data_IF_491684076905
#
_entry.id   IF_491684076905
#
_cell.length_a   1.000
_cell.length_b   1.000
_cell.length_c   1.000
_cell.angle_alpha   90.00
_cell.angle_beta   90.00
_cell.angle_gamma   90.00
#
_symmetry.space_group_name_H-M   'P 1'
#
loop_
_entity.id
_entity.type
_entity.pdbx_description
1 polymer ?
#
# COMPACT_ATOMS: atom_id res chain seq x y z
N UNK A 1 -8.51 14.78 -2.41
CA UNK A 1 -7.20 14.55 -2.77
C UNK A 1 -6.62 14.09 -1.65
N UNK A 2 -5.98 12.89 -2.37
CA UNK A 2 -4.82 12.35 -1.11
C UNK A 2 -3.91 13.17 -0.90
N UNK A 3 -2.72 13.49 0.25
CA UNK A 3 -1.88 13.90 0.16
C UNK A 3 -0.45 12.23 -0.07
N UNK A 4 -1.29 11.45 0.36
CA UNK A 4 -0.28 9.48 0.37
C UNK A 4 -1.06 8.90 -0.52
N UNK A 5 -1.34 8.15 -1.63
CA UNK A 5 -1.66 7.02 -1.75
C UNK A 5 -0.43 5.87 -1.85
N UNK A 6 -0.78 5.08 -1.33
CA UNK A 6 0.38 3.73 -1.69
C UNK A 6 -0.52 3.33 -2.00
N UNK A 7 0.73 2.13 -3.16
CA UNK A 7 -0.35 1.16 -4.22
C UNK A 7 0.59 -0.02 -4.00
N UNK A 8 -0.38 -0.88 -3.23
CA UNK A 8 -0.22 -2.30 -2.75
C UNK A 8 -0.12 -2.45 -1.24
N UNK A 9 -0.52 -3.59 -1.05
CA UNK A 9 -1.42 -4.02 0.18
C UNK A 9 -0.60 -5.01 0.85
N UNK A 10 0.81 -5.36 0.16
CA UNK A 10 1.79 -6.42 0.90
C UNK A 10 2.51 -5.72 2.17
N UNK A 11 3.45 -6.52 2.43
CA UNK A 11 4.05 -5.74 3.48
C UNK A 11 4.60 -4.35 3.55
N UNK A 12 5.38 -4.09 2.14
CA UNK A 12 5.78 -2.68 2.16
C UNK A 12 4.80 -2.15 2.24
N UNK A 13 3.50 -2.07 1.45
CA UNK A 13 2.91 -1.09 1.67
C UNK A 13 2.31 -0.91 3.04
N UNK A 14 1.55 -1.76 3.84
CA UNK A 14 0.82 -2.14 5.07
C UNK A 14 1.78 -1.68 5.72
N UNK A 15 3.07 -2.02 5.89
CA UNK A 15 4.28 -1.31 6.88
C UNK A 15 4.30 0.11 6.74
N UNK A 16 3.87 1.04 5.79
CA UNK A 16 3.76 1.87 5.36
C UNK A 16 2.97 2.76 5.89
N UNK A 17 1.95 2.09 5.29
CA UNK A 17 0.21 2.72 6.11
C UNK A 17 0.25 3.12 7.66
N UNK A 18 0.84 1.99 8.30
CA UNK A 18 0.86 1.96 9.42
C UNK A 18 1.90 2.86 10.12
N UNK A 19 2.88 3.38 9.77
CA UNK A 19 3.97 4.30 9.90
C UNK A 19 3.43 5.39 9.53
N UNK A 20 2.73 5.93 8.55
CA UNK A 20 2.43 7.17 8.19
C UNK A 20 1.09 7.43 9.40
N UNK A 21 0.09 6.47 9.71
CA UNK A 21 -1.16 6.11 10.87
C UNK A 21 -0.91 6.42 11.69
N UNK A 22 0.26 6.18 12.71
CA UNK A 22 0.83 6.53 13.81
C UNK A 22 1.61 7.67 14.01
N UNK A 23 1.48 8.55 13.01
CA UNK A 23 2.28 10.21 12.94
C UNK A 23 0.87 11.19 13.06
N UNK A 24 -0.03 10.57 13.20
CA UNK A 24 -0.97 11.42 13.50
C UNK A 24 -1.31 12.25 13.85
N UNK A 25 -0.69 11.78 15.42
CA UNK A 25 -0.73 12.82 16.73
C UNK A 25 0.77 13.95 16.21
N UNK A 26 1.04 13.86 15.05
CA UNK A 26 2.27 15.03 15.22
C UNK A 26 1.63 16.09 14.32
N UNK A 27 1.93 17.36 14.45
CA UNK A 27 1.46 18.66 13.66
C UNK A 27 1.69 18.59 12.40
N UNK A 28 2.93 17.90 12.20
CA UNK A 28 3.08 17.59 10.19
C UNK A 28 1.96 16.58 9.57
N UNK A 29 1.62 15.80 10.59
CA UNK A 29 0.68 14.69 9.80
C UNK A 29 -0.50 14.61 10.11
N UNK A 30 -1.09 15.93 11.37
CA UNK A 30 -2.47 15.88 11.08
C UNK A 30 -3.45 15.86 10.26
N UNK A 31 -3.48 16.50 9.68
CA UNK A 31 -4.30 16.78 8.56
C UNK A 31 -4.37 16.13 7.54
N UNK A 32 -3.21 15.01 7.08
CA UNK A 32 -3.39 14.22 5.94
C UNK A 32 -4.33 13.45 5.77
N UNK A 33 -4.13 13.54 4.55
CA UNK A 33 -5.16 12.00 3.76
C UNK A 33 -4.74 11.05 3.27
N UNK A 34 -4.68 9.93 3.69
CA UNK A 34 -3.46 9.22 3.27
C UNK A 34 -4.77 7.69 2.85
N UNK A 35 -4.29 7.15 1.50
CA UNK A 35 -5.27 6.24 1.42
C UNK A 35 -4.42 5.14 1.31
N UNK A 36 -4.65 3.92 1.21
CA UNK A 36 -3.81 2.44 0.14
C UNK A 36 -4.90 1.71 -0.53
N UNK A 37 -4.32 1.21 -1.34
CA UNK A 37 -4.88 0.22 -2.63
C UNK A 37 -4.25 -1.02 -1.74
N UNK A 38 -4.86 -1.88 -1.11
CA UNK A 38 -5.37 -3.29 -0.52
C UNK A 38 -5.71 -4.27 -1.48
N UNK A 39 -5.72 -4.23 -2.51
CA UNK A 39 -5.61 -5.31 -3.67
C UNK A 39 -4.69 -5.90 -3.67
N UNK A 40 -5.04 -7.43 -3.15
CA UNK A 40 -3.98 -8.57 -3.30
C UNK A 40 -4.57 -9.98 -4.03
N UNK A 41 -4.12 -10.20 -5.05
CA UNK A 41 -4.12 -11.51 -5.72
C UNK A 41 -2.90 -12.04 -5.95
N UNK A 42 -1.90 -11.32 -5.98
CA UNK A 42 -0.20 -12.09 -6.53
C UNK A 42 0.57 -11.73 -5.46
N UNK A 43 0.40 -11.58 -4.53
CA UNK A 43 1.76 -11.12 -3.09
C UNK A 43 2.20 -12.67 -3.17
N UNK A 44 3.30 -12.89 -3.28
CA UNK A 44 4.40 -13.68 -2.91
C UNK A 44 4.08 -14.07 -1.26
N UNK A 45 3.75 -13.32 -0.49
CA UNK A 45 3.54 -13.13 1.04
C UNK A 45 2.61 -14.16 1.49
N UNK A 46 1.76 -14.72 0.34
CA UNK A 46 0.03 -15.21 0.68
C UNK A 46 0.63 -17.14 0.57
N UNK A 47 1.53 -17.49 -0.10
CA UNK A 47 2.14 -18.74 -0.01
C UNK A 47 3.34 -19.06 0.84
N UNK A 48 3.62 -18.23 1.73
CA UNK A 48 4.91 -18.41 2.43
C UNK A 48 4.22 -18.97 3.60
N UNK A 49 5.19 -19.58 3.93
CA UNK A 49 5.31 -19.98 5.75
C UNK A 49 6.71 -19.71 6.56
N UNK A 50 6.22 -19.08 7.29
CA UNK A 50 7.06 -18.69 8.72
C UNK A 50 7.92 -19.64 9.45
N UNK A 51 8.97 -19.87 9.33
CA UNK A 51 9.72 -20.80 10.22
C UNK A 51 10.65 -20.15 11.49
N UNK A 52 11.10 -19.03 10.77
CA UNK A 52 12.44 -18.79 11.00
C UNK A 52 12.64 -16.86 10.80
N UNK A 53 11.28 -16.10 10.74
CA UNK A 53 11.91 -14.94 11.00
C UNK A 53 11.53 -14.37 12.23
N UNK A 54 12.31 -13.56 12.68
CA UNK A 54 12.09 -12.90 14.40
C UNK A 54 10.72 -12.42 14.31
N UNK A 55 10.41 -12.08 15.33
CA UNK A 55 9.17 -11.87 15.91
C UNK A 55 7.75 -12.60 15.21
N UNK A 56 7.71 -13.30 14.66
CA UNK A 56 6.63 -14.08 13.98
C UNK A 56 6.85 -15.50 14.65
N UNK A 57 5.41 -16.15 14.78
CA UNK A 57 5.82 -17.45 15.32
C UNK A 57 6.08 -18.42 14.49
N UNK A 58 7.14 -19.36 14.30
CA UNK A 58 7.28 -20.51 13.91
C UNK A 58 5.98 -20.98 13.70
N UNK A 59 5.85 -21.51 12.13
CA UNK A 59 4.87 -22.17 11.05
C UNK A 59 3.83 -21.05 11.21
N UNK A 60 3.62 -19.83 11.11
CA UNK A 60 2.61 -18.71 10.82
C UNK A 60 2.73 -18.66 9.20
N UNK A 61 1.38 -18.72 8.66
CA UNK A 61 1.14 -18.41 7.55
C UNK A 61 1.22 -16.98 6.71
N UNK A 62 1.91 -16.66 6.06
CA UNK A 62 1.71 -15.59 5.02
C UNK A 62 0.42 -14.66 4.95
N UNK A 63 -0.64 -15.93 4.32
CA UNK A 63 -1.89 -14.95 4.47
C UNK A 63 -2.55 -15.08 5.32
N UNK A 64 -2.33 -15.55 6.73
CA UNK A 64 -2.65 -14.91 7.98
C UNK A 64 -2.08 -13.79 8.57
N UNK A 65 -0.83 -13.67 8.19
CA UNK A 65 -0.17 -11.71 8.47
C UNK A 65 -0.78 -11.17 7.55
N UNK A 66 -0.82 -11.48 6.22
CA UNK A 66 -1.73 -10.34 5.81
C UNK A 66 -3.03 -9.87 5.76
N UNK A 67 -4.06 -11.06 6.11
CA UNK A 67 -5.39 -10.61 7.09
C UNK A 67 -4.95 -10.21 8.55
N UNK A 68 -3.90 -9.82 9.60
CA UNK A 68 -3.87 -9.61 10.54
C UNK A 68 -3.46 -8.43 10.06
N UNK A 69 -2.54 -7.69 9.44
CA UNK A 69 -2.30 -6.36 9.21
C UNK A 69 -3.15 -5.76 8.60
N UNK A 70 -4.27 -6.12 7.84
CA UNK A 70 -5.58 -5.35 7.53
C UNK A 70 -6.27 -5.21 8.31
N UNK A 71 -6.58 -6.07 9.37
CA UNK A 71 -7.61 -5.70 10.38
C UNK A 71 -7.12 -4.83 11.58
N UNK A 72 -5.50 -5.41 11.73
CA UNK A 72 -4.31 -3.95 12.65
C UNK A 72 -4.91 -2.82 11.85
N UNK A 73 -4.46 -2.46 10.62
CA UNK A 73 -4.88 -1.30 10.08
C UNK A 73 -6.53 -0.33 10.12
N UNK A 74 -7.09 -0.96 10.26
CA UNK A 74 -8.53 -0.52 10.27
C UNK A 74 -8.80 -0.50 11.66
N UNK A 75 -8.55 -1.89 12.61
CA UNK A 75 -8.74 -0.99 13.96
C UNK A 75 -7.78 0.12 14.93
N UNK A 76 -6.27 -0.39 14.67
CA UNK A 76 -5.18 1.11 14.70
C UNK A 76 -5.68 2.29 14.29
N UNK A 77 -5.54 2.43 13.06
CA UNK A 77 -5.39 3.65 12.04
C UNK A 77 -6.81 3.62 11.15
N UNK A 78 -7.80 3.37 11.95
CA UNK A 78 -9.15 3.79 10.67
C UNK A 78 -9.35 5.08 10.10
N UNK A 79 -8.35 6.08 10.28
CA UNK A 79 -8.59 7.16 9.48
C UNK A 79 -7.43 7.01 8.20
N UNK A 80 -6.85 5.70 8.11
CA UNK A 80 -5.86 5.53 6.64
C UNK A 80 -7.28 4.97 6.04
N UNK A 81 -7.89 5.87 4.55
CA UNK A 81 -8.49 5.17 3.41
C UNK A 81 -8.26 3.94 2.98
N UNK A 82 -8.61 2.47 3.22
CA UNK A 82 -8.54 1.47 2.16
C UNK A 82 -9.25 1.27 1.33
N UNK A 83 -9.04 0.86 0.28
CA UNK A 83 -9.05 0.73 -1.01
C UNK A 83 -9.34 -0.34 -1.58
N UNK A 84 -10.13 -1.85 -0.96
CA UNK A 84 -9.68 -3.56 -1.24
C UNK A 84 -10.05 -3.69 -2.27
N UNK A 85 -10.95 -3.17 -3.62
CA UNK A 85 -11.50 -3.94 -4.60
C UNK A 85 -10.76 -3.35 -6.08
N UNK A 86 -9.98 -2.64 -5.97
CA UNK A 86 -9.54 -1.94 -7.12
C UNK A 86 -8.08 -2.33 -7.41
N UNK A 87 -7.87 -2.36 -8.33
CA UNK A 87 -6.63 -2.76 -9.13
C UNK A 87 -6.19 -1.42 -9.93
N UNK A 88 -4.78 -0.54 -9.51
CA UNK A 88 -4.26 0.26 -10.25
C UNK A 88 -3.54 -0.26 -11.52
N UNK A 89 -3.78 0.27 -12.46
CA UNK A 89 -3.05 0.18 -13.77
C UNK A 89 -1.93 1.35 -14.77
N UNK A 90 -2.72 2.36 -14.12
CA UNK A 90 -1.69 3.32 -14.57
C UNK A 90 -1.65 4.72 -13.78
N UNK A 91 -0.44 5.67 -13.81
CA UNK A 91 -0.25 6.69 -13.04
C UNK A 91 0.47 7.80 -13.90
N UNK A 92 -0.57 9.18 -14.17
CA UNK A 92 -0.02 9.88 -14.83
C UNK A 92 0.20 11.18 -13.95
N UNK A 93 0.87 12.03 -14.51
CA UNK A 93 1.36 13.83 -14.00
C UNK A 93 2.75 13.46 -13.28
N UNK A 94 3.24 14.60 -12.47
CA UNK A 94 4.00 14.87 -11.85
C UNK A 94 3.76 15.48 -10.72
N UNK A 95 4.42 15.52 -9.55
CA UNK A 95 4.88 15.51 -8.39
C UNK A 95 4.29 17.51 -8.44
N UNK A 96 3.63 18.37 -7.72
CA UNK A 96 2.80 17.61 -6.41
C UNK A 96 0.84 16.75 -7.05
N UNK A 97 1.09 17.05 -8.64
CA UNK A 97 -0.47 17.12 -9.30
C UNK A 97 -0.32 15.44 -9.52
N UNK A 98 -0.39 13.82 -8.98
CA UNK A 98 -0.69 12.80 -9.55
C UNK A 98 -2.06 12.32 -9.89
N UNK A 99 -2.05 11.53 -11.14
CA UNK A 99 -3.71 10.91 -11.07
C UNK A 99 -3.45 9.33 -10.74
N UNK A 100 -3.84 8.65 -9.97
CA UNK A 100 -3.51 6.95 -9.80
C UNK A 100 -5.10 6.30 -10.55
N UNK A 101 -5.11 5.66 -11.80
CA UNK A 101 -6.03 5.12 -12.31
C UNK A 101 -5.96 3.79 -11.68
N UNK A 102 -7.49 3.63 -11.31
CA UNK A 102 -7.68 1.96 -11.54
C UNK A 102 -8.49 1.12 -12.38
N UNK A 103 -9.14 0.18 -12.29
CA UNK A 103 -10.34 -0.31 -12.99
C UNK A 103 -11.35 -0.06 -12.85
N UNK A 104 -11.68 0.99 -11.73
CA UNK A 104 -13.34 1.72 -11.42
C UNK A 104 -12.86 3.05 -11.49
N UNK A 105 -11.91 3.77 -10.89
CA UNK A 105 -12.50 4.98 -10.27
C UNK A 105 -10.63 5.47 -10.92
N UNK A 106 -10.60 6.72 -10.61
CA UNK A 106 -9.33 8.00 -10.91
C UNK A 106 -9.12 8.44 -9.31
N UNK A 107 -7.86 8.67 -8.49
CA UNK A 107 -7.58 9.35 -7.51
C UNK A 107 -6.42 10.33 -7.60
N UNK A 108 -6.85 11.67 -6.67
CA UNK A 108 -5.88 12.59 -7.28
C UNK A 108 -5.22 12.53 -5.78
N UNK A 109 -3.55 12.76 -5.77
CA UNK A 109 -2.76 12.69 -4.82
C UNK A 109 -1.52 13.13 -5.02
N UNK A 110 -0.80 13.58 -3.93
CA UNK A 110 0.28 14.65 -3.79
C UNK A 110 1.44 13.77 -4.28
N UNK A 111 1.67 12.45 -3.41
CA UNK A 111 2.64 11.79 -3.50
C UNK A 111 2.57 10.17 -3.43
N UNK A 112 3.05 9.55 -4.00
CA UNK A 112 2.81 7.99 -4.66
C UNK A 112 3.69 7.01 -4.07
N UNK A 113 3.57 6.05 -3.00
CA UNK A 113 4.39 5.02 -2.53
C UNK A 113 3.88 3.68 -3.40
N UNK A 114 5.22 3.22 -4.24
CA UNK A 114 4.97 2.27 -4.74
C UNK A 114 5.19 0.71 -3.82
N UNK A 115 4.85 -0.21 -3.34
CA UNK A 115 4.49 -1.41 -2.46
C UNK A 115 4.37 -2.08 -3.45
N UNK A 116 4.30 -2.51 -4.69
CA UNK A 116 3.56 -3.81 -5.46
C UNK A 116 4.39 -5.05 -5.52
N UNK A 117 5.75 -4.97 -4.77
CA UNK A 117 6.96 -6.28 -5.08
C UNK A 117 7.18 -6.40 -6.22
N UNK A 118 8.09 -7.32 -6.68
CA UNK A 118 9.10 -7.08 -8.32
C UNK A 118 8.00 -7.92 -8.89
N UNK A 119 7.40 -8.53 -8.95
CA UNK A 119 6.43 -9.57 -10.00
C UNK A 119 5.32 -8.79 -10.81
N UNK A 120 5.53 -7.48 -10.19
CA UNK A 120 4.50 -6.84 -10.51
C UNK A 120 4.53 -5.38 -11.00
N UNK A 121 5.91 -5.01 -11.70
CA UNK A 121 6.31 -3.76 -11.51
C UNK A 121 6.00 -2.87 -13.20
N UNK A 122 5.70 -4.22 -13.78
CA UNK A 122 5.62 -4.04 -15.18
C UNK A 122 3.98 -3.80 -15.49
N UNK A 123 3.13 -4.22 -14.76
CA UNK A 123 1.80 -4.35 -14.80
C UNK A 123 1.30 -2.59 -14.64
N UNK A 124 1.68 -2.12 -14.11
CA UNK A 124 1.64 -0.26 -13.81
C UNK A 124 2.14 0.35 -14.97
N UNK A 125 1.18 1.32 -15.88
CA UNK A 125 1.18 1.69 -17.04
C UNK A 125 2.09 3.40 -16.20
N UNK A 126 2.68 3.65 -16.84
CA UNK A 126 3.71 4.31 -16.57
C UNK A 126 5.12 4.40 -15.18
N UNK A 127 4.48 3.51 -14.39
CA UNK A 127 5.62 2.88 -13.68
C UNK A 127 6.98 3.34 -13.86
N UNK A 128 7.41 2.29 -14.83
CA UNK A 128 9.03 2.93 -15.10
C UNK A 128 9.61 4.02 -15.85
N UNK A 129 8.75 4.67 -16.30
CA UNK A 129 9.46 5.99 -15.78
C UNK A 129 10.01 6.57 -14.63
N UNK A 130 10.06 6.17 -13.52
CA UNK A 130 10.14 6.21 -12.52
C UNK A 130 11.04 5.79 -11.99
N UNK A 131 11.48 4.56 -12.34
CA UNK A 131 12.32 3.25 -12.07
C UNK A 131 13.65 3.95 -12.91
N UNK A 132 14.73 3.60 -11.84
CA UNK A 132 16.08 4.12 -12.66
C UNK A 132 16.38 2.38 -12.96
N UNK A 133 17.11 2.47 -14.16
CA UNK A 133 17.41 1.12 -14.97
C UNK A 133 18.94 0.63 -13.81
#
# INVERSE_FOLDING_TARGET
MFDVLIIGGGVSGVSCAMVLGSARKKVFAADKQIGIFTHQKASALQEALFNNAYGIAPGKLGSELLTESIDHLSDTYPHITQIPDEKVFKIEGSYPDFTVITNKNSYKTRNIVIGIGSANTFAIEGLMQFVEP
#
